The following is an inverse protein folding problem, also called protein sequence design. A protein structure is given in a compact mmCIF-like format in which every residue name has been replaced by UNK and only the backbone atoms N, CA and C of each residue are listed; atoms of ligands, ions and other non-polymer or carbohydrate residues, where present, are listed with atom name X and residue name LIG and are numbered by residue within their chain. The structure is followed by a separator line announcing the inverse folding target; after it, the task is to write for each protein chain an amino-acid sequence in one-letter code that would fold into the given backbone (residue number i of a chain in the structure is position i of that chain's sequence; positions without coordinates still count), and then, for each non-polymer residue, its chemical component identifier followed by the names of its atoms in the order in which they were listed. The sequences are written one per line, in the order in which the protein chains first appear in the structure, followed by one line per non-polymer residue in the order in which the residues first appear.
data_IF_371225301805
#
_entry.id   IF_371225301805
#
_cell.length_a   1.000
_cell.length_b   1.000
_cell.length_c   1.000
_cell.angle_alpha   90.00
_cell.angle_beta   90.00
_cell.angle_gamma   90.00
#
_symmetry.space_group_name_H-M   'P 1'
#
loop_
_entity.id
_entity.type
_entity.pdbx_description
1 polymer ?
#
# COMPACT_ATOMS: atom_id res chain seq x y z
N UNK A 1 26.87 12.68 -19.25
CA UNK A 1 25.89 12.33 -18.53
C UNK A 1 24.04 12.75 -18.84
N UNK A 2 24.00 13.72 -19.42
CA UNK A 2 22.57 13.91 -19.63
C UNK A 2 22.23 13.80 -21.22
N UNK A 3 22.48 13.63 -22.00
CA UNK A 3 22.05 12.43 -23.22
C UNK A 3 21.56 11.04 -22.70
N UNK A 4 22.02 10.45 -22.08
CA UNK A 4 21.74 9.10 -21.79
C UNK A 4 20.26 9.53 -20.74
N UNK A 5 20.11 9.95 -19.52
CA UNK A 5 19.24 10.67 -19.31
C UNK A 5 18.16 11.55 -19.75
N UNK A 6 18.45 11.55 -21.06
CA UNK A 6 16.81 12.07 -21.63
C UNK A 6 16.12 11.14 -22.96
N UNK A 7 17.27 10.30 -22.93
CA UNK A 7 17.04 9.35 -24.09
C UNK A 7 16.38 8.25 -23.20
N UNK A 8 16.55 7.59 -21.94
CA UNK A 8 16.04 7.01 -20.83
C UNK A 8 14.25 7.22 -20.65
N UNK A 9 14.39 8.71 -20.59
CA UNK A 9 13.07 9.44 -19.95
C UNK A 9 12.45 9.74 -21.27
N UNK A 10 12.59 10.07 -22.47
CA UNK A 10 12.09 9.82 -23.61
C UNK A 10 11.69 8.11 -24.14
N UNK A 11 12.31 7.32 -23.80
CA UNK A 11 11.83 5.60 -24.21
C UNK A 11 10.89 5.68 -23.60
N UNK A 12 11.00 5.64 -21.98
CA UNK A 12 10.06 5.40 -21.04
C UNK A 12 8.87 6.49 -20.84
N UNK A 13 8.41 7.76 -21.18
CA UNK A 13 7.48 8.32 -21.68
C UNK A 13 6.53 7.54 -22.93
N UNK A 14 7.25 7.52 -24.10
CA UNK A 14 6.56 6.88 -25.21
C UNK A 14 6.10 5.49 -25.38
N UNK A 15 6.87 4.84 -24.40
CA UNK A 15 6.25 3.30 -23.93
C UNK A 15 5.42 3.23 -23.26
N UNK A 16 5.25 4.36 -22.02
CA UNK A 16 4.42 4.49 -21.07
C UNK A 16 3.15 5.35 -21.87
N UNK A 17 3.26 5.81 -23.11
CA UNK A 17 1.77 6.44 -23.74
C UNK A 17 1.35 5.44 -25.05
N UNK A 18 2.40 4.57 -25.29
CA UNK A 18 2.07 3.33 -26.11
C UNK A 18 0.99 2.16 -25.33
N UNK A 19 1.66 2.06 -24.46
CA UNK A 19 0.62 1.29 -23.19
C UNK A 19 -0.78 1.69 -23.02
N UNK A 20 -0.60 3.23 -22.52
CA UNK A 20 -1.77 3.96 -22.35
C UNK A 20 -2.63 3.78 -23.77
N UNK A 21 -2.43 3.84 -24.81
CA UNK A 21 -3.25 4.03 -25.99
C UNK A 21 -3.69 2.62 -26.23
N UNK A 22 -2.90 1.36 -26.06
CA UNK A 22 -3.11 0.07 -26.45
C UNK A 22 -4.26 -0.58 -25.29
N UNK A 23 -3.75 0.07 -23.99
CA UNK A 23 -4.65 -0.56 -22.75
C UNK A 23 -6.74 -0.08 -23.08
N UNK A 24 -7.00 0.68 -24.20
CA UNK A 24 -8.08 1.04 -24.56
C UNK A 24 -8.54 0.06 -25.39
N UNK A 25 -8.12 -1.08 -25.88
CA UNK A 25 -8.45 -2.05 -27.00
C UNK A 25 -7.94 -3.22 -26.35
N UNK A 26 -7.18 -3.34 -25.87
CA UNK A 26 -6.81 -4.75 -24.99
C UNK A 26 -6.46 -4.86 -23.73
N UNK A 27 -7.15 -6.03 -23.31
CA UNK A 27 -7.43 -6.16 -21.34
C UNK A 27 -5.94 -6.38 -20.92
N UNK A 28 -5.22 -6.94 -21.67
CA UNK A 28 -3.34 -7.39 -20.89
C UNK A 28 -3.30 -6.42 -20.89
N UNK A 29 -3.04 -5.16 -21.91
CA UNK A 29 -2.68 -3.97 -21.96
C UNK A 29 -2.86 -3.23 -20.84
N UNK A 30 -4.35 -3.27 -20.56
CA UNK A 30 -5.27 -2.65 -19.29
C UNK A 30 -4.69 -3.67 -18.16
N UNK A 31 -4.19 -4.39 -18.09
CA UNK A 31 -3.87 -4.96 -16.94
C UNK A 31 -2.27 -5.12 -16.41
N UNK A 32 -1.41 -4.50 -17.59
CA UNK A 32 -0.08 -4.33 -17.06
C UNK A 32 0.08 -2.43 -17.14
N UNK A 33 -0.86 -1.56 -17.11
CA UNK A 33 -0.84 -0.77 -17.39
C UNK A 33 -1.23 -0.53 -15.87
N UNK A 34 -2.67 -1.12 -15.17
CA UNK A 34 -3.16 -0.67 -14.12
C UNK A 34 -2.17 -1.55 -13.12
N UNK A 35 -1.47 -2.40 -13.05
CA UNK A 35 -0.37 -3.11 -12.29
C UNK A 35 0.53 -2.18 -12.44
N UNK A 36 1.44 -1.31 -13.43
CA UNK A 36 2.16 -0.04 -13.14
C UNK A 36 1.53 0.82 -12.63
N UNK A 37 0.16 1.28 -12.23
CA UNK A 37 -0.18 2.41 -11.47
C UNK A 37 -0.30 2.00 -10.52
N UNK A 38 -0.70 0.99 -9.86
CA UNK A 38 -0.47 0.31 -8.47
C UNK A 38 0.27 -0.03 -8.15
N UNK A 39 1.58 -0.30 -7.87
CA UNK A 39 3.19 -0.14 -7.91
C UNK A 39 3.77 1.22 -7.70
N UNK A 40 3.75 2.05 -8.60
CA UNK A 40 3.37 3.69 -8.44
C UNK A 40 2.95 4.47 -7.24
N UNK A 41 1.74 3.93 -6.91
CA UNK A 41 0.53 4.08 -6.08
C UNK A 41 0.89 3.93 -4.70
N UNK A 42 1.65 3.04 -4.07
CA UNK A 42 2.18 1.71 -3.57
C UNK A 42 3.37 2.61 -2.88
N UNK A 43 4.27 2.90 -4.14
CA UNK A 43 5.75 3.56 -4.00
C UNK A 43 5.31 5.14 -3.27
N UNK A 44 5.01 5.70 -4.06
CA UNK A 44 4.19 7.06 -3.42
C UNK A 44 3.43 7.13 -2.17
N UNK A 45 2.57 6.33 -2.06
CA UNK A 45 2.10 6.29 -0.60
C UNK A 45 2.78 5.62 0.57
N UNK A 46 3.32 4.71 0.33
CA UNK A 46 4.50 4.12 1.63
C UNK A 46 6.00 5.23 1.57
N UNK A 47 6.32 6.32 0.86
CA UNK A 47 7.25 7.42 0.63
C UNK A 47 6.44 8.35 1.71
N UNK A 48 5.09 8.82 1.83
CA UNK A 48 4.47 9.47 2.60
C UNK A 48 4.04 8.91 3.71
N UNK A 49 4.36 7.32 3.81
CA UNK A 49 4.40 6.94 5.16
C UNK A 49 5.70 6.83 5.63
N UNK A 50 7.17 6.69 5.60
CA UNK A 50 7.97 7.16 6.11
C UNK A 50 8.03 8.56 6.58
N UNK A 51 8.01 9.84 6.02
CA UNK A 51 8.27 10.99 6.51
C UNK A 51 7.08 10.81 7.28
N UNK A 52 5.99 10.72 7.15
CA UNK A 52 5.08 10.93 8.53
C UNK A 52 5.34 9.86 9.31
N UNK A 53 6.26 8.62 9.84
CA UNK A 53 6.28 7.70 10.45
C UNK A 53 7.54 8.10 11.18
N UNK A 54 8.35 9.12 10.22
CA UNK A 54 9.31 9.89 11.26
C UNK A 54 8.96 10.74 12.32
N UNK A 55 7.70 11.70 11.69
CA UNK A 55 7.21 12.71 12.13
C UNK A 55 6.64 12.13 13.45
N UNK A 56 5.41 11.27 13.33
CA UNK A 56 4.54 10.72 14.13
C UNK A 56 5.14 10.15 15.29
N UNK A 57 6.69 9.25 14.98
CA UNK A 57 7.18 8.28 15.97
C UNK A 57 8.16 9.41 16.95
N UNK A 58 7.80 10.63 16.72
CA UNK A 58 8.69 12.02 18.49
C UNK A 58 7.23 12.00 18.73
N UNK A 59 5.91 11.61 18.58
CA UNK A 59 4.65 12.17 19.14
C UNK A 59 4.20 10.24 19.85
N UNK A 60 4.20 10.21 21.63
CA UNK A 60 4.00 9.01 21.83
C UNK A 60 2.42 8.36 21.66
N UNK A 61 2.25 7.48 21.39
CA UNK A 61 1.16 6.39 20.51
C UNK A 61 0.67 7.12 19.53
N UNK A 62 1.45 8.35 18.42
CA UNK A 62 0.67 8.57 17.26
C UNK A 62 1.13 7.97 16.10
N UNK A 63 2.30 7.07 16.03
CA UNK A 63 3.31 6.30 15.12
C UNK A 63 1.52 5.48 14.15
N UNK A 64 0.92 4.90 15.09
CA UNK A 64 0.13 3.94 14.69
C UNK A 64 -0.65 4.07 14.07
N UNK A 65 -1.19 5.61 13.60
CA UNK A 65 -2.07 6.46 12.81
C UNK A 65 -1.00 6.61 10.98
N UNK A 66 -0.31 5.97 11.21
CA UNK A 66 0.52 5.63 9.97
C UNK A 66 -0.30 4.50 9.06
N UNK A 67 -0.17 3.88 9.04
CA UNK A 67 -0.98 2.72 8.49
C UNK A 67 -2.29 3.32 8.05
N UNK A 68 -2.91 3.94 8.72
CA UNK A 68 -4.09 4.56 8.26
C UNK A 68 -3.67 5.86 7.33
N UNK A 69 -3.08 6.24 7.24
CA UNK A 69 -2.25 7.52 6.23
C UNK A 69 -1.96 6.65 5.13
N UNK A 70 -1.44 5.86 4.94
CA UNK A 70 -0.81 5.35 4.10
C UNK A 70 -2.03 5.10 3.05
N UNK A 71 -2.80 4.17 3.84
CA UNK A 71 -3.85 3.47 3.49
C UNK A 71 -5.16 4.42 2.65
N UNK A 72 -4.92 5.50 3.44
CA UNK A 72 -6.05 6.65 2.79
C UNK A 72 -4.79 7.13 1.59
N UNK A 73 -3.83 7.34 1.60
CA UNK A 73 -3.22 7.83 0.09
C UNK A 73 -3.33 7.12 -0.50
N UNK A 74 -3.01 5.81 -0.26
CA UNK A 74 -2.85 4.64 -1.61
C UNK A 74 -4.61 4.64 -1.94
N UNK A 75 -5.60 5.06 -1.19
CA UNK A 75 -7.17 4.87 -1.80
C UNK A 75 -7.47 5.82 -2.93
N UNK A 76 -6.68 7.41 -2.16
CA UNK A 76 -6.69 8.51 -2.76
C UNK A 76 -6.29 8.63 -4.29
N UNK A 77 -4.75 7.73 -4.43
CA UNK A 77 -4.40 7.77 -5.68
C UNK A 77 -4.47 6.46 -6.62
N UNK A 78 -5.22 5.45 -6.17
CA UNK A 78 -5.97 4.10 -6.69
C UNK A 78 -7.15 4.74 -7.58
N UNK A 79 -8.36 5.13 -6.79
CA UNK A 79 -9.48 5.55 -6.94
C UNK A 79 -9.42 5.95 -8.17
N UNK A 80 -8.80 7.28 -8.47
CA UNK A 80 -9.09 7.75 -10.03
C UNK A 80 -8.24 6.47 -11.31
N UNK A 81 -7.21 6.37 -11.05
CA UNK A 81 -6.61 5.44 -11.48
C UNK A 81 -6.77 4.35 -12.50
N UNK A 82 -7.84 3.90 -11.56
CA UNK A 82 -8.65 2.38 -11.55
C UNK A 82 -9.80 2.37 -12.49
N UNK A 83 -10.35 3.53 -11.39
CA UNK A 83 -11.44 3.89 -11.70
C UNK A 83 -12.59 2.94 -10.35
N UNK A 84 -11.92 2.16 -9.81
CA UNK A 84 -12.65 1.20 -8.46
C UNK A 84 -13.04 1.95 -7.27
N UNK A 85 -14.63 1.62 -7.33
CA UNK A 85 -15.09 2.24 -5.74
C UNK A 85 -15.39 1.23 -4.94
N UNK A 86 -14.82 1.08 -3.61
CA UNK A 86 -15.11 0.35 -2.71
C UNK A 86 -16.24 0.49 -1.87
N UNK A 87 -17.12 0.29 -1.57
CA UNK A 87 -18.47 0.31 -1.06
C UNK A 87 -18.61 -0.42 0.81
N UNK A 88 -18.76 0.34 1.03
CA UNK A 88 -18.71 -0.30 2.57
C UNK A 88 -19.71 -0.31 3.66
N UNK A 89 -20.52 -1.38 4.18
CA UNK A 89 -21.22 -1.70 4.36
C UNK A 89 -21.23 -2.02 5.94
N UNK A 90 -22.46 -1.32 7.11
CA UNK A 90 -21.23 -1.66 8.73
C UNK A 90 -20.13 -0.82 8.74
N UNK A 91 -19.97 0.21 8.35
CA UNK A 91 -18.76 1.47 8.27
C UNK A 91 -18.46 1.78 9.93
N UNK A 92 -19.46 1.75 10.87
CA UNK A 92 -19.81 1.94 12.26
C UNK A 92 -19.21 0.96 12.92
N UNK A 93 -19.06 -0.14 12.76
CA UNK A 93 -18.44 -1.80 13.18
C UNK A 93 -16.69 -1.35 13.32
N UNK A 94 -16.27 -0.55 12.25
CA UNK A 94 -14.64 -0.14 12.22
C UNK A 94 -13.97 0.56 13.31
N UNK A 95 -15.22 1.56 13.87
CA UNK A 95 -15.02 2.47 15.58
C UNK A 95 -14.85 1.54 16.89
N UNK A 96 -15.20 -0.13 16.54
CA UNK A 96 -14.96 -0.44 18.35
C UNK A 96 -14.00 -0.99 18.20
N UNK A 97 -13.24 -0.60 19.49
CA UNK A 97 -11.84 -1.03 20.42
C UNK A 97 -12.12 -1.00 21.41
N UNK A 98 -11.32 -2.25 21.97
CA UNK A 98 -10.39 -2.64 20.91
C UNK A 98 -11.20 -4.07 19.97
N UNK A 99 -10.59 -3.90 19.11
CA UNK A 99 -10.84 -4.73 18.06
C UNK A 99 -9.96 -5.52 17.07
N UNK A 100 -10.08 -7.23 16.91
CA UNK A 100 -9.40 -7.11 15.86
C UNK A 100 -9.75 -7.63 14.30
N UNK A 101 -9.59 -7.37 13.47
CA UNK A 101 -10.15 -7.05 11.92
C UNK A 101 -9.55 -8.51 11.50
N UNK A 102 -10.66 -9.48 11.11
CA UNK A 102 -10.38 -10.46 10.13
C UNK A 102 -10.81 -10.19 8.96
N UNK A 103 -10.20 -11.04 7.64
CA UNK A 103 -10.98 -10.62 6.81
C UNK A 103 -10.28 -11.83 5.37
N UNK A 104 -11.00 -12.20 4.48
CA UNK A 104 -10.54 -13.36 3.33
C UNK A 104 -9.33 -12.49 2.86
N UNK A 105 -8.28 -13.11 2.84
CA UNK A 105 -7.18 -13.05 2.35
C UNK A 105 -6.84 -13.53 0.79
N UNK A 106 -7.54 -12.72 -0.44
CA UNK A 106 -7.61 -13.56 -1.83
C UNK A 106 -6.39 -13.41 -2.46
N UNK A 107 -6.32 -12.48 -2.68
CA UNK A 107 -4.99 -11.26 -3.58
C UNK A 107 -4.27 -10.11 -2.87
N UNK A 108 -3.52 -9.42 -3.85
CA UNK A 108 -2.52 -8.32 -3.72
C UNK A 108 -4.04 -7.17 -4.06
N UNK A 109 -5.23 -7.50 -4.68
CA UNK A 109 -6.49 -7.00 -4.54
C UNK A 109 -6.46 -6.42 -3.37
N UNK A 110 -6.49 -6.86 -1.97
CA UNK A 110 -7.21 -6.79 -1.06
C UNK A 110 -6.28 -5.43 -0.42
N UNK A 111 -4.98 -5.02 -0.79
CA UNK A 111 -4.55 -3.59 -0.35
C UNK A 111 -5.44 -2.95 -0.47
N UNK A 112 -6.61 -3.02 -2.00
CA UNK A 112 -7.44 -1.31 -2.59
C UNK A 112 -8.40 -1.01 -1.73
N UNK A 113 -9.54 -2.77 -1.39
CA UNK A 113 -9.72 -2.13 -0.39
C UNK A 113 -10.15 -1.84 1.43
N UNK A 114 -8.58 -2.29 1.66
CA UNK A 114 -8.11 -1.66 2.66
C UNK A 114 -7.81 -0.11 2.75
N UNK A 115 -7.00 0.16 1.49
CA UNK A 115 -7.21 1.75 1.68
C UNK A 115 -8.42 2.36 2.07
N UNK A 116 -9.76 2.09 1.68
CA UNK A 116 -10.94 2.45 2.13
C UNK A 116 -11.37 2.14 3.73
N UNK A 117 -10.79 1.28 3.96
CA UNK A 117 -11.57 0.27 5.33
C UNK A 117 -10.81 0.68 6.80
N UNK A 118 -9.28 0.80 5.69
CA UNK A 118 -7.97 0.63 7.00
C UNK A 118 -8.28 1.35 8.36
N UNK A 119 -8.73 1.25 9.57
CA UNK A 119 -9.04 1.90 10.56
C UNK A 119 -7.64 2.94 11.12
N UNK A 120 -8.12 3.77 12.16
CA UNK A 120 -7.31 4.89 13.11
C UNK A 120 -6.21 3.88 14.07
N UNK A 121 -5.16 4.05 14.19
CA UNK A 121 -4.76 3.64 15.43
C UNK A 121 -4.59 1.95 15.38
N UNK A 122 -4.50 1.43 14.29
CA UNK A 122 -4.16 0.46 14.03
C UNK A 122 -3.03 -0.20 13.34
N UNK A 123 -2.53 -1.15 13.57
CA UNK A 123 -1.25 -2.08 12.80
C UNK A 123 -2.18 -3.17 11.66
N UNK A 124 -1.20 -3.20 11.08
CA UNK A 124 -1.40 -4.64 10.24
C UNK A 124 -0.25 -5.64 10.57
N UNK A 125 -0.42 -6.99 10.56
CA UNK A 125 0.19 -8.16 10.42
C UNK A 125 0.66 -8.27 8.81
N UNK A 126 2.38 -8.10 9.39
CA UNK A 126 2.48 -8.92 7.67
C UNK A 126 3.86 -9.66 7.48
N UNK A 127 4.35 -10.59 6.27
CA UNK A 127 4.97 -11.46 6.35
C UNK A 127 6.54 -10.61 6.45
N UNK A 128 7.72 -11.41 7.09
CA UNK A 128 8.19 -10.85 7.32
C UNK A 128 9.73 -10.43 6.57
N UNK A 129 9.89 -10.85 5.40
CA UNK A 129 9.89 -10.23 4.17
C UNK A 129 10.17 -8.97 3.59
N UNK A 130 8.27 -8.73 3.95
CA UNK A 130 8.30 -7.34 3.17
C UNK A 130 8.87 -6.33 4.07
N UNK A 131 9.75 -6.64 4.76
CA UNK A 131 10.98 -5.67 5.74
C UNK A 131 11.69 -4.91 5.15
N UNK A 132 12.24 -5.78 3.73
CA UNK A 132 13.05 -5.51 3.08
C UNK A 132 12.68 -4.67 1.68
N UNK A 133 11.68 -4.38 1.23
CA UNK A 133 10.80 -4.24 0.50
C UNK A 133 11.15 -2.44 0.49
N UNK A 134 12.05 -1.67 -0.19
CA UNK A 134 11.76 -0.45 0.04
C UNK A 134 10.99 0.50 0.01
N UNK A 135 10.60 1.52 0.24
CA UNK A 135 9.68 2.72 1.16
C UNK A 135 8.55 1.85 2.04
N UNK A 136 8.40 0.54 1.11
CA UNK A 136 7.06 -0.28 1.94
C UNK A 136 7.27 -0.70 3.58
N UNK A 137 8.67 -1.32 3.37
CA UNK A 137 8.94 -2.06 4.82
C UNK A 137 9.36 -1.02 5.64
N UNK A 138 10.37 0.21 5.56
CA UNK A 138 10.52 1.01 6.16
C UNK A 138 9.65 2.15 6.75
N UNK A 139 7.96 2.24 6.11
CA UNK A 139 6.94 3.03 6.97
C UNK A 139 6.30 1.64 7.51
N UNK A 140 6.34 0.32 7.32
CA UNK A 140 5.48 -0.47 7.85
C UNK A 140 6.58 -0.75 9.99
N UNK A 141 7.70 -0.58 9.27
CA UNK A 141 8.58 -0.32 10.41
C UNK A 141 8.35 0.63 11.72
N UNK A 142 7.99 1.58 10.87
CA UNK A 142 7.80 3.28 11.67
C UNK A 142 6.35 2.89 12.22
N UNK A 143 5.55 2.39 11.27
CA UNK A 143 4.26 2.44 12.18
C UNK A 143 3.88 1.48 13.29
N UNK A 144 4.64 0.70 13.38
CA UNK A 144 4.45 -0.39 14.25
C UNK A 144 3.89 -1.54 13.72
N UNK A 145 3.69 -2.07 13.03
CA UNK A 145 3.48 -3.06 12.09
C UNK A 145 3.58 -4.89 12.65
N UNK A 146 3.46 -5.50 13.08
CA UNK A 146 3.94 -6.59 13.21
C UNK A 146 3.89 -7.37 12.11
N UNK A 147 4.91 -7.99 12.32
CA UNK A 147 6.18 -9.25 11.35
C UNK A 147 6.15 -10.45 11.85
N UNK A 148 5.25 -11.53 10.72
CA UNK A 148 5.22 -12.65 11.17
C UNK A 148 6.67 -13.57 10.41
N UNK A 149 7.40 -14.11 11.27
CA UNK A 149 7.96 -15.17 10.41
C UNK A 149 6.80 -16.76 10.29
N UNK A 150 6.31 -16.92 9.15
CA UNK A 150 5.57 -18.24 8.79
C UNK A 150 6.08 -19.21 9.02
N UNK A 151 7.21 -19.59 8.65
CA UNK A 151 8.40 -20.64 8.89
C UNK A 151 8.30 -20.97 10.45
N UNK A 152 8.50 -20.75 11.39
CA UNK A 152 8.23 -20.66 13.14
C UNK A 152 6.99 -20.50 13.66
N UNK A 153 6.31 -21.86 14.01
CA UNK A 153 5.37 -21.41 14.54
C UNK A 153 5.44 -20.81 16.51
N UNK A 154 6.35 -21.00 16.30
CA UNK A 154 6.33 -20.48 17.63
C UNK A 154 6.94 -18.92 18.01
N UNK A 155 7.61 -18.55 16.57
CA UNK A 155 7.59 -17.13 16.43
C UNK A 155 6.71 -16.05 15.98
N UNK A 156 5.42 -17.31 15.69
CA UNK A 156 4.27 -16.50 14.78
C UNK A 156 3.80 -16.37 16.09
N UNK A 157 3.01 -17.32 17.72
CA UNK A 157 2.50 -17.08 18.43
C UNK A 157 3.68 -16.02 19.61
N UNK A 158 4.61 -15.53 19.54
CA UNK A 158 4.83 -14.62 20.35
C UNK A 158 4.60 -13.25 19.92
N UNK A 159 4.55 -12.64 18.22
CA UNK A 159 4.08 -11.81 17.72
C UNK A 159 2.96 -11.35 17.85
N UNK A 160 2.16 -12.24 18.07
CA UNK A 160 0.33 -11.88 18.69
C UNK A 160 0.39 -11.57 20.10
#
# INVERSE_FOLDING_TARGET
MGKLVHGVSTVGAVSFLLLTLASRRSQRARFYLNSILCVISMALSSSIGVVCGLVLSLFPGKRFNVNYIVARSFHFFMKPLIGMYVEVEGEEHLKRRPAIMVGNHQSSIDTLYLGRMFPVNSIIMAKKELKWVPFLGQFMMLSGSAFIDRKSRASAIKTM
#
